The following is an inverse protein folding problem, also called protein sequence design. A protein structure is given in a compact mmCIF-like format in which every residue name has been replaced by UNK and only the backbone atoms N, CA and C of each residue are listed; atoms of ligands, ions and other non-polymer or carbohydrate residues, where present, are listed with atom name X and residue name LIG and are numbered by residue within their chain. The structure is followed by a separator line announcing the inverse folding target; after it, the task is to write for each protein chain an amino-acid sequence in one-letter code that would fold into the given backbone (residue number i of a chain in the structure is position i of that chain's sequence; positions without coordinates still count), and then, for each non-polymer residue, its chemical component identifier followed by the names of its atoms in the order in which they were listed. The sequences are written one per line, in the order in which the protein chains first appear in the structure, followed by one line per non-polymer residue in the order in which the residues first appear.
data_IF_710546807668
#
_entry.id   IF_710546807668
#
_cell.length_a   1.000
_cell.length_b   1.000
_cell.length_c   1.000
_cell.angle_alpha   90.00
_cell.angle_beta   90.00
_cell.angle_gamma   90.00
#
_symmetry.space_group_name_H-M   'P 1'
#
loop_
_entity.id
_entity.type
_entity.pdbx_description
1 polymer ?
#
# COMPACT_ATOMS: atom_id res chain seq x y z
N UNK A 1 -10.78 -22.53 34.84
CA UNK A 1 -10.00 -22.19 33.98
C UNK A 1 -9.13 -20.78 34.56
N UNK A 2 -8.01 -20.34 34.95
CA UNK A 2 -7.74 -19.13 35.23
C UNK A 2 -7.93 -17.84 33.82
N UNK A 3 -8.70 -16.57 34.05
CA UNK A 3 -9.23 -16.50 33.04
C UNK A 3 -7.16 -15.46 32.74
N UNK A 4 -6.85 -15.61 31.34
CA UNK A 4 -6.15 -15.62 31.33
C UNK A 4 -5.56 -14.04 30.47
N UNK A 5 -6.65 -13.43 31.13
CA UNK A 5 -6.42 -11.99 30.73
C UNK A 5 -7.60 -11.19 31.54
N UNK A 6 -7.53 -10.09 32.31
CA UNK A 6 -8.71 -9.50 32.99
C UNK A 6 -8.72 -8.50 32.07
N UNK A 7 -9.95 -8.42 32.29
CA UNK A 7 -11.21 -7.78 31.31
C UNK A 7 -11.16 -6.44 31.05
N UNK A 8 -9.57 -5.56 31.47
CA UNK A 8 -9.32 -4.20 31.98
C UNK A 8 -7.89 -4.16 31.07
N UNK A 9 -7.22 -5.09 30.36
CA UNK A 9 -6.00 -4.88 29.99
C UNK A 9 -6.38 -4.22 28.43
N UNK A 10 -5.47 -3.05 28.03
CA UNK A 10 -5.73 -2.09 26.51
C UNK A 10 -5.09 -3.28 25.41
N UNK A 11 -5.55 -3.78 24.44
CA UNK A 11 -4.86 -4.16 23.27
C UNK A 11 -5.07 -2.91 22.17
N UNK A 12 -3.88 -3.38 21.35
CA UNK A 12 -2.92 -2.47 19.92
C UNK A 12 -3.32 -3.47 19.02
N UNK A 13 -3.65 -2.87 17.80
CA UNK A 13 -3.56 -3.25 16.70
C UNK A 13 -2.84 -2.72 15.70
N UNK A 14 -2.09 -3.78 15.32
CA UNK A 14 -0.97 -2.81 14.27
C UNK A 14 -0.45 -3.85 12.87
N UNK A 15 -0.57 -2.86 11.73
CA UNK A 15 0.22 -3.78 10.59
C UNK A 15 1.84 -3.70 10.36
N UNK A 16 2.15 -4.84 10.23
CA UNK A 16 3.44 -5.04 10.20
C UNK A 16 3.95 -4.63 8.70
N UNK A 17 5.09 -3.77 8.35
CA UNK A 17 5.62 -3.89 7.39
C UNK A 17 6.69 -4.46 6.67
N UNK A 18 7.68 -4.40 5.64
CA UNK A 18 9.12 -4.24 5.68
C UNK A 18 9.38 -5.45 6.59
N UNK A 19 8.96 -6.68 6.87
CA UNK A 19 9.53 -7.95 8.05
C UNK A 19 10.81 -8.30 7.01
N UNK A 20 11.86 -8.34 7.72
CA UNK A 20 13.15 -9.03 7.66
C UNK A 20 13.44 -10.16 8.36
N UNK A 21 14.09 -11.41 8.00
CA UNK A 21 14.11 -12.63 8.81
C UNK A 21 15.90 -12.29 9.11
N UNK A 22 16.25 -13.06 10.30
CA UNK A 22 17.68 -13.40 10.17
C UNK A 22 18.40 -14.30 9.70
N UNK A 23 17.45 -14.99 8.11
CA UNK A 23 18.11 -15.48 7.46
C UNK A 23 18.90 -14.39 6.55
N UNK A 24 18.42 -13.12 6.50
CA UNK A 24 19.25 -12.51 5.24
C UNK A 24 20.38 -11.96 5.33
N UNK A 25 21.13 -12.03 4.53
CA UNK A 25 22.53 -12.37 4.45
C UNK A 25 23.14 -10.52 5.04
N UNK A 26 22.30 -9.88 5.35
CA UNK A 26 22.98 -8.51 5.77
C UNK A 26 23.17 -8.56 7.14
N UNK A 27 22.21 -10.01 7.81
CA UNK A 27 22.35 -9.51 9.50
C UNK A 27 23.00 -11.01 9.84
N UNK A 28 23.87 -10.39 10.01
CA UNK A 28 25.11 -11.21 10.58
C UNK A 28 25.21 -11.34 12.21
N UNK A 29 24.59 -10.95 12.90
CA UNK A 29 24.61 -10.80 14.19
C UNK A 29 24.00 -11.88 14.60
N UNK A 30 24.45 -12.20 16.18
CA UNK A 30 23.89 -13.58 17.01
C UNK A 30 23.70 -13.08 18.15
N UNK A 31 22.78 -13.65 18.84
CA UNK A 31 22.68 -13.52 20.67
C UNK A 31 22.23 -14.97 20.82
N UNK A 32 22.45 -15.21 22.30
CA UNK A 32 21.72 -16.33 23.31
C UNK A 32 20.55 -16.25 22.72
N UNK A 33 20.25 -17.48 23.11
CA UNK A 33 18.49 -17.34 22.70
C UNK A 33 17.53 -17.17 23.77
N UNK A 34 18.21 -17.41 24.94
CA UNK A 34 17.81 -16.61 25.95
C UNK A 34 18.03 -15.86 27.09
N UNK A 35 19.17 -14.84 26.28
CA UNK A 35 19.35 -13.63 27.12
C UNK A 35 18.57 -12.91 27.49
N UNK A 36 18.83 -11.69 28.40
CA UNK A 36 17.91 -10.44 28.51
C UNK A 36 18.08 -9.24 27.90
N UNK A 37 16.97 -9.07 26.81
CA UNK A 37 16.93 -8.00 26.07
C UNK A 37 17.30 -6.54 27.18
N UNK A 38 18.16 -5.64 26.24
CA UNK A 38 17.96 -4.43 26.55
C UNK A 38 16.93 -3.55 25.96
N UNK A 39 15.93 -2.94 26.40
CA UNK A 39 14.87 -1.97 25.50
C UNK A 39 15.01 -1.05 25.49
N UNK A 40 15.31 -0.15 23.90
CA UNK A 40 15.84 0.74 23.96
C UNK A 40 14.76 1.89 23.14
N UNK A 41 13.90 2.58 24.02
CA UNK A 41 12.79 3.43 23.37
C UNK A 41 13.25 4.93 22.89
N UNK A 42 12.59 5.35 22.00
CA UNK A 42 13.00 6.75 21.52
C UNK A 42 12.11 7.98 22.44
N UNK A 43 13.07 9.25 22.64
CA UNK A 43 11.97 9.81 23.32
C UNK A 43 10.46 10.32 22.84
N UNK A 44 10.46 10.09 21.57
CA UNK A 44 9.17 10.28 20.80
C UNK A 44 7.75 9.85 21.38
N UNK A 45 8.05 8.25 22.58
CA UNK A 45 7.10 7.82 23.01
C UNK A 45 6.65 7.91 23.96
N UNK A 46 7.61 8.74 24.96
CA UNK A 46 7.21 9.96 26.12
C UNK A 46 6.61 11.20 25.78
N UNK A 47 6.12 11.57 24.46
CA UNK A 47 5.66 12.69 23.75
C UNK A 47 4.34 12.61 23.93
N UNK A 48 3.88 11.67 23.23
CA UNK A 48 2.13 11.36 22.70
C UNK A 48 1.69 10.09 23.88
N UNK A 49 0.10 10.29 24.15
CA UNK A 49 0.07 9.27 25.43
C UNK A 49 -0.50 7.84 24.56
N UNK A 50 -0.73 8.20 23.38
CA UNK A 50 -1.04 6.45 22.28
C UNK A 50 0.30 5.77 22.68
N UNK A 51 1.37 6.47 22.07
CA UNK A 51 2.52 5.87 22.17
C UNK A 51 3.66 5.78 23.62
N UNK A 52 2.56 6.34 24.79
CA UNK A 52 3.43 5.83 25.99
C UNK A 52 2.71 4.58 26.24
N UNK A 53 1.37 4.36 26.09
CA UNK A 53 0.40 2.90 26.48
C UNK A 53 1.59 1.94 25.20
N UNK A 54 1.64 2.23 24.26
CA UNK A 54 2.40 0.88 23.67
C UNK A 54 3.54 0.71 23.92
N UNK A 55 4.44 1.98 24.53
CA UNK A 55 5.65 1.34 25.12
C UNK A 55 5.49 0.74 26.46
N UNK A 56 4.31 0.93 26.85
CA UNK A 56 3.98 -0.07 28.23
C UNK A 56 3.67 -1.34 27.72
N UNK A 57 3.21 -1.42 26.95
CA UNK A 57 2.52 -2.71 26.12
C UNK A 57 3.54 -3.64 25.93
N UNK A 58 4.34 -3.16 24.63
CA UNK A 58 5.64 -3.65 24.32
C UNK A 58 6.53 -3.95 25.07
N UNK A 59 6.87 -3.11 26.49
CA UNK A 59 7.67 -3.65 27.72
C UNK A 59 7.58 -4.82 27.86
N UNK A 60 6.26 -5.05 28.45
CA UNK A 60 5.80 -6.41 29.23
C UNK A 60 5.95 -7.40 28.23
N UNK A 61 5.58 -7.22 26.73
CA UNK A 61 5.59 -8.21 26.01
C UNK A 61 7.50 -8.63 25.57
N UNK A 62 8.32 -7.94 25.50
CA UNK A 62 9.68 -7.69 25.33
C UNK A 62 10.73 -8.38 26.21
N UNK A 63 9.89 -7.18 27.45
CA UNK A 63 11.12 -7.60 28.56
C UNK A 63 10.83 -9.42 29.07
N UNK A 64 12.28 -9.40 29.61
CA UNK A 64 12.57 -10.78 30.27
C UNK A 64 12.28 -10.16 32.32
N UNK A 65 11.15 -10.97 32.76
CA UNK A 65 10.70 -10.78 33.98
C UNK A 65 12.34 -11.36 34.94
N UNK A 66 12.20 -10.40 35.76
CA UNK A 66 13.30 -10.57 36.86
C UNK A 66 13.30 -12.16 37.36
N UNK A 67 14.26 -12.97 37.56
CA UNK A 67 14.30 -14.86 37.74
C UNK A 67 13.75 -15.38 36.84
N UNK A 68 13.26 -15.40 35.80
CA UNK A 68 12.74 -16.10 34.54
C UNK A 68 13.46 -17.58 35.12
N UNK A 69 13.12 -18.49 35.11
CA UNK A 69 13.48 -20.20 35.27
C UNK A 69 14.19 -20.43 34.16
N UNK A 70 14.56 -19.76 32.95
CA UNK A 70 14.82 -20.05 31.54
C UNK A 70 16.03 -18.85 31.23
N UNK A 71 15.80 -17.91 32.21
CA UNK A 71 16.74 -16.47 31.66
C UNK A 71 18.08 -16.83 31.75
N UNK A 72 19.12 -16.64 30.77
CA UNK A 72 20.67 -16.36 31.48
C UNK A 72 20.72 -14.93 32.32
N UNK A 73 21.93 -14.88 32.99
CA UNK A 73 22.14 -13.78 33.23
C UNK A 73 22.99 -12.83 32.68
N UNK A 74 23.15 -12.75 31.39
CA UNK A 74 23.86 -12.08 30.47
C UNK A 74 22.87 -11.45 29.53
N UNK A 75 23.70 -9.90 29.31
CA UNK A 75 23.10 -9.19 28.18
C UNK A 75 23.53 -9.16 26.96
N UNK A 76 23.31 -9.82 25.64
CA UNK A 76 23.96 -10.22 24.82
C UNK A 76 23.54 -9.03 23.79
N UNK A 77 21.57 -8.38 23.56
CA UNK A 77 21.46 -7.90 22.68
C UNK A 77 20.50 -7.04 22.94
N UNK A 78 19.95 -6.00 22.16
CA UNK A 78 19.58 -4.72 22.15
C UNK A 78 18.42 -4.85 21.12
N UNK A 79 16.74 -4.84 21.96
CA UNK A 79 15.59 -4.14 20.97
C UNK A 79 15.57 -2.71 20.82
N UNK A 80 15.84 -2.07 19.70
CA UNK A 80 15.45 -0.77 19.44
C UNK A 80 14.05 -0.06 18.93
N UNK A 81 13.43 0.16 19.25
CA UNK A 81 12.10 1.21 18.61
C UNK A 81 12.12 2.79 18.91
N UNK A 82 12.55 2.76 17.18
CA UNK A 82 12.27 4.36 17.12
C UNK A 82 10.85 4.59 16.30
N UNK A 83 10.58 5.75 16.27
CA UNK A 83 9.08 6.06 15.53
C UNK A 83 9.43 7.24 14.84
N UNK A 84 9.56 6.56 13.08
CA UNK A 84 9.92 7.58 11.93
C UNK A 84 8.43 7.08 10.69
N UNK A 85 8.17 8.39 10.16
CA UNK A 85 6.67 8.72 9.98
C UNK A 85 5.49 8.10 10.46
N UNK A 86 5.78 8.29 11.58
CA UNK A 86 4.07 7.83 12.33
C UNK A 86 4.61 6.41 12.72
N UNK A 87 5.21 5.12 12.02
CA UNK A 87 5.77 3.81 12.41
C UNK A 87 6.63 3.82 13.41
N UNK A 88 6.72 2.80 13.72
CA UNK A 88 7.59 2.28 15.06
C UNK A 88 8.75 1.28 14.51
N UNK A 89 9.73 1.61 13.92
CA UNK A 89 10.73 0.47 13.18
C UNK A 89 11.21 -0.32 14.66
N UNK A 90 11.36 -1.62 14.64
CA UNK A 90 11.45 -2.14 15.46
C UNK A 90 13.12 -3.04 14.77
N UNK A 91 14.31 -3.30 15.76
CA UNK A 91 15.06 -3.98 15.18
C UNK A 91 15.80 -4.94 16.34
N UNK A 92 16.60 -5.36 15.99
CA UNK A 92 17.68 -6.39 17.08
C UNK A 92 19.15 -6.04 16.77
N UNK A 93 19.93 -5.82 17.87
CA UNK A 93 21.11 -5.59 17.72
C UNK A 93 21.87 -6.88 18.56
N UNK A 94 23.32 -7.27 18.15
CA UNK A 94 23.98 -8.16 19.06
C UNK A 94 24.89 -6.83 19.51
N UNK A 95 25.40 -6.77 20.76
CA UNK A 95 26.81 -6.14 21.46
C UNK A 95 27.51 -6.86 21.22
N UNK A 96 28.86 -6.61 20.25
CA UNK A 96 29.70 -7.37 19.95
C UNK A 96 31.00 -6.94 20.65
N UNK A 97 31.35 -5.71 21.48
CA UNK A 97 31.67 -5.22 22.00
C UNK A 97 31.97 -4.30 22.95
N UNK A 98 31.72 -4.62 24.33
CA UNK A 98 31.63 -3.36 25.27
C UNK A 98 32.31 -2.17 25.60
N UNK A 99 33.43 -2.54 25.18
CA UNK A 99 34.60 -1.46 25.01
C UNK A 99 34.32 -0.12 24.21
N UNK A 100 34.66 -1.02 22.72
CA UNK A 100 33.96 0.06 21.38
C UNK A 100 33.19 0.21 21.03
N UNK A 101 31.88 -0.62 21.86
CA UNK A 101 30.24 0.13 21.75
C UNK A 101 30.21 -0.36 20.38
N UNK A 102 30.46 -1.44 19.75
CA UNK A 102 30.04 -1.72 18.70
C UNK A 102 28.84 -2.60 18.75
N UNK A 103 27.79 -2.02 17.75
CA UNK A 103 26.55 -2.95 17.38
C UNK A 103 26.28 -3.95 15.81
N UNK A 104 26.05 -4.99 16.12
CA UNK A 104 25.63 -5.59 14.92
C UNK A 104 24.27 -6.43 14.51
N UNK A 105 23.66 -5.59 13.54
CA UNK A 105 22.08 -6.32 13.24
C UNK A 105 22.26 -7.74 13.11
N UNK A 106 21.37 -8.04 13.92
CA UNK A 106 20.84 -10.08 13.84
C UNK A 106 19.65 -10.10 12.95
N UNK A 107 18.40 -9.21 13.66
CA UNK A 107 17.59 -9.44 13.21
C UNK A 107 16.37 -10.07 14.26
N UNK A 108 15.11 -10.38 13.85
CA UNK A 108 14.55 -9.76 12.58
C UNK A 108 14.12 -8.24 12.70
N UNK A 109 14.33 -7.71 11.36
CA UNK A 109 13.91 -6.36 11.61
C UNK A 109 12.26 -6.16 10.57
N UNK A 110 11.26 -5.05 11.49
CA UNK A 110 9.85 -4.95 10.99
C UNK A 110 9.77 -3.79 11.34
N UNK A 111 9.09 -2.97 10.55
CA UNK A 111 8.09 -1.58 10.72
C UNK A 111 6.41 -2.12 11.52
N UNK A 112 5.94 -1.70 12.32
CA UNK A 112 4.63 -1.36 13.33
C UNK A 112 4.36 0.02 12.51
N UNK A 113 2.63 -0.38 11.89
CA UNK A 113 2.03 0.36 11.97
C UNK A 113 1.05 0.59 12.42
N UNK A 114 0.65 1.62 14.05
CA UNK A 114 -0.39 1.52 15.02
C UNK A 114 -1.90 1.88 14.04
N UNK A 115 -2.72 0.59 14.14
CA UNK A 115 -3.98 1.01 13.21
C UNK A 115 -5.06 1.10 14.53
N UNK A 116 -5.41 0.79 15.72
CA UNK A 116 -6.24 1.04 16.56
C UNK A 116 -5.65 0.77 18.23
N UNK A 117 -6.33 1.21 19.19
CA UNK A 117 -6.26 0.78 20.40
C UNK A 117 -7.78 0.59 20.95
N UNK A 118 -7.81 -0.42 21.78
CA UNK A 118 -9.17 -0.93 22.54
C UNK A 118 -8.43 -0.90 24.05
N UNK A 119 -9.85 -0.36 24.51
CA UNK A 119 -9.93 -0.40 25.91
C UNK A 119 -9.51 -1.69 26.42
N UNK A 120 -10.22 -3.06 26.14
CA UNK A 120 -10.42 -4.25 26.51
C UNK A 120 -9.22 -4.88 26.08
N UNK A 121 -9.16 -6.18 26.18
CA UNK A 121 -8.92 -7.24 25.53
C UNK A 121 -9.02 -7.66 24.27
N UNK A 122 -8.92 -7.26 23.60
CA UNK A 122 -9.39 -7.98 22.17
C UNK A 122 -10.52 -7.46 21.83
N UNK A 123 -11.22 -6.18 22.64
CA UNK A 123 -12.28 -5.69 22.20
C UNK A 123 -12.68 -4.71 23.43
N UNK A 124 -14.10 -4.05 23.33
CA UNK A 124 -14.20 -3.08 24.15
C UNK A 124 -14.11 -1.86 22.98
N UNK A 125 -14.60 -0.21 23.17
CA UNK A 125 -14.42 0.71 22.65
C UNK A 125 -12.98 1.05 22.24
N UNK A 126 -12.92 1.81 21.16
CA UNK A 126 -11.62 2.19 20.31
C UNK A 126 -11.24 3.47 20.75
N UNK A 127 -10.35 3.64 21.54
CA UNK A 127 -9.89 5.00 22.67
C UNK A 127 -9.05 5.40 21.64
N UNK A 128 -7.78 5.22 20.84
CA UNK A 128 -7.19 5.56 19.82
C UNK A 128 -7.25 4.96 18.16
N UNK A 129 -7.25 6.21 17.12
CA UNK A 129 -7.48 5.14 15.54
C UNK A 129 -6.52 5.74 15.05
N UNK A 130 -6.11 5.77 14.20
CA UNK A 130 -4.77 6.30 13.85
C UNK A 130 -5.72 6.68 12.33
N UNK A 131 -5.31 7.89 12.21
CA UNK A 131 -6.13 8.70 11.04
C UNK A 131 -5.24 8.59 9.70
N UNK A 132 -3.74 8.24 9.56
CA UNK A 132 -3.25 7.89 8.42
C UNK A 132 -2.93 6.78 8.33
N UNK A 133 -4.00 5.64 8.65
CA UNK A 133 -3.63 4.17 8.47
C UNK A 133 -4.25 4.00 7.13
N UNK A 134 -3.95 3.41 5.97
CA UNK A 134 -4.81 3.23 5.03
C UNK A 134 -4.71 1.29 4.95
N UNK A 135 -5.31 1.01 4.86
CA UNK A 135 -5.97 -0.89 5.14
C UNK A 135 -5.14 -1.24 3.42
N UNK A 136 -4.78 -1.91 3.44
CA UNK A 136 -3.66 -2.21 1.92
C UNK A 136 -4.70 -3.00 1.08
N UNK A 137 -5.86 -3.45 1.69
CA UNK A 137 -7.40 -3.84 0.95
C UNK A 137 -7.79 -2.20 0.06
N UNK A 138 -7.55 -1.16 0.73
CA UNK A 138 -8.20 -0.21 0.02
C UNK A 138 -7.25 0.17 -0.79
N UNK A 139 -5.88 0.08 -0.62
CA UNK A 139 -4.85 0.62 -1.52
C UNK A 139 -4.68 -0.35 -2.82
N UNK A 140 -5.18 -1.12 -3.10
CA UNK A 140 -5.28 -2.48 -3.75
C UNK A 140 -6.32 -1.97 -4.80
N UNK A 141 -7.62 -2.00 -4.04
CA UNK A 141 -9.11 -1.05 -4.79
C UNK A 141 -8.28 -0.24 -5.49
N UNK A 142 -8.47 0.70 -4.68
CA UNK A 142 -7.73 1.98 -5.27
C UNK A 142 -6.90 2.07 -6.45
N UNK A 143 -5.70 0.73 -6.33
CA UNK A 143 -4.53 0.52 -7.85
C UNK A 143 -5.77 0.46 -8.67
N UNK A 144 -6.56 -0.91 -8.87
CA UNK A 144 -7.84 -1.32 -9.53
C UNK A 144 -8.70 -0.64 -9.76
N UNK A 145 -9.07 0.34 -9.12
CA UNK A 145 -10.28 1.61 -9.59
C UNK A 145 -9.51 2.64 -10.43
N UNK A 146 -8.17 2.81 -10.14
CA UNK A 146 -7.38 4.32 -10.68
C UNK A 146 -7.23 3.66 -12.50
N UNK A 147 -6.98 2.12 -12.39
CA UNK A 147 -6.70 1.07 -13.42
C UNK A 147 -7.72 0.84 -14.65
N UNK A 148 -8.97 0.93 -13.92
CA UNK A 148 -10.17 0.37 -14.45
C UNK A 148 -11.04 1.07 -16.03
N UNK A 149 -10.27 2.71 -16.17
CA UNK A 149 -10.82 2.90 -16.63
C UNK A 149 -9.60 3.27 -18.08
N UNK A 150 -8.75 2.64 -17.84
CA UNK A 150 -7.66 2.40 -19.14
C UNK A 150 -8.24 2.28 -20.80
N UNK A 151 -9.16 0.82 -20.74
CA UNK A 151 -9.68 0.77 -21.74
C UNK A 151 -11.00 2.17 -22.20
N UNK A 152 -11.23 2.41 -21.39
CA UNK A 152 -12.59 3.29 -22.28
C UNK A 152 -11.46 4.78 -22.44
N UNK A 153 -10.61 4.82 -21.72
CA UNK A 153 -9.55 6.08 -22.29
C UNK A 153 -9.06 5.74 -23.35
N UNK A 154 -8.43 5.28 -23.61
CA UNK A 154 -7.60 4.25 -24.92
C UNK A 154 -8.82 4.10 -26.19
N UNK A 155 -9.97 4.42 -25.92
CA UNK A 155 -10.73 4.28 -27.17
C UNK A 155 -11.09 5.94 -27.45
N UNK A 156 -11.70 6.36 -26.26
CA UNK A 156 -11.43 7.77 -26.40
C UNK A 156 -10.53 8.56 -27.19
N UNK A 157 -9.37 8.11 -26.78
CA UNK A 157 -7.80 8.74 -27.22
C UNK A 157 -8.22 8.43 -28.57
N UNK A 158 -8.46 7.10 -29.43
CA UNK A 158 -8.85 6.75 -30.24
C UNK A 158 -9.66 7.29 -31.72
N UNK A 159 -10.88 7.45 -30.95
CA UNK A 159 -12.19 8.24 -31.57
C UNK A 159 -11.26 9.80 -31.30
N UNK A 160 -11.21 10.19 -30.38
CA UNK A 160 -10.50 11.84 -30.76
C UNK A 160 -9.10 12.32 -31.69
N UNK A 161 -8.60 11.26 -31.78
CA UNK A 161 -7.77 11.42 -33.10
C UNK A 161 -8.35 11.47 -34.52
N UNK A 162 -9.35 10.22 -34.87
CA UNK A 162 -10.10 9.97 -35.62
C UNK A 162 -11.12 11.23 -36.36
N UNK A 163 -11.29 11.82 -35.05
CA UNK A 163 -12.41 13.09 -35.04
C UNK A 163 -11.30 14.42 -35.36
N UNK A 164 -9.98 14.28 -35.40
CA UNK A 164 -9.14 15.51 -35.26
C UNK A 164 -8.67 15.15 -37.10
N UNK A 165 -8.36 14.00 -37.17
CA UNK A 165 -7.80 13.48 -39.26
C UNK A 165 -9.31 13.50 -39.71
N UNK A 166 -10.08 13.80 -39.11
CA UNK A 166 -11.66 14.41 -40.37
C UNK A 166 -11.66 15.50 -40.67
N UNK A 167 -11.02 16.43 -39.33
CA UNK A 167 -11.33 18.24 -39.16
C UNK A 167 -9.90 18.93 -39.75
N UNK A 168 -8.93 18.04 -39.69
CA UNK A 168 -8.48 18.37 -40.25
C UNK A 168 -7.80 18.84 -41.51
N UNK A 169 -7.70 20.10 -42.58
CA UNK A 169 -7.74 20.14 -44.06
C UNK A 169 -6.17 19.63 -44.79
N UNK A 170 -6.59 19.41 -45.60
CA UNK A 170 -5.02 18.39 -46.30
C UNK A 170 -3.64 19.19 -46.34
N UNK A 171 -3.05 18.94 -45.10
CA UNK A 171 -2.04 19.90 -44.88
C UNK A 171 -1.14 20.30 -46.20
N UNK A 172 -0.93 19.76 -47.31
CA UNK A 172 -0.23 20.00 -48.56
C UNK A 172 -1.55 20.47 -49.54
N UNK A 173 -1.31 21.48 -50.17
CA UNK A 173 -1.95 21.39 -51.68
C UNK A 173 -1.65 20.08 -52.50
N UNK A 174 -2.69 19.38 -53.43
CA UNK A 174 -2.44 18.30 -54.22
C UNK A 174 -1.99 19.13 -55.48
N UNK A 175 -1.34 18.46 -56.01
CA UNK A 175 -0.99 18.31 -57.56
C UNK A 175 -1.77 18.24 -58.57
N UNK A 176 -2.01 19.14 -59.48
CA UNK A 176 -3.29 18.99 -60.37
C UNK A 176 -2.70 18.17 -61.26
N UNK A 177 -1.59 17.65 -61.98
CA UNK A 177 -1.04 16.76 -62.45
C UNK A 177 -1.36 15.36 -62.46
N UNK A 178 -1.20 15.21 -61.06
CA UNK A 178 -1.02 13.62 -60.12
C UNK A 178 -2.68 13.64 -60.27
N UNK A 179 -3.74 13.91 -60.07
CA UNK A 179 -4.99 13.79 -59.49
C UNK A 179 -5.18 13.74 -61.23
N UNK A 180 -5.26 14.75 -62.35
CA UNK A 180 -5.56 13.90 -63.98
C UNK A 180 -4.70 13.32 -64.60
N UNK A 181 -3.64 11.91 -63.82
CA UNK A 181 -3.36 11.03 -64.10
C UNK A 181 -3.26 9.61 -63.67
N UNK A 182 -3.78 10.07 -62.38
CA UNK A 182 -4.43 8.70 -61.66
C UNK A 182 -5.40 8.95 -60.50
N UNK A 183 -6.40 9.84 -60.73
CA UNK A 183 -7.32 10.09 -59.68
C UNK A 183 -8.97 9.53 -60.12
N UNK A 184 -8.95 9.17 -61.16
CA UNK A 184 -10.59 7.69 -61.37
C UNK A 184 -10.35 6.78 -61.91
N UNK A 185 -10.62 5.61 -61.71
CA UNK A 185 -11.92 5.56 -61.20
C UNK A 185 -12.24 3.78 -59.98
N UNK A 186 -11.42 3.88 -59.31
CA UNK A 186 -11.22 2.23 -58.63
C UNK A 186 -10.96 3.00 -56.90
N UNK A 187 -10.44 3.96 -56.82
CA UNK A 187 -9.76 4.17 -55.09
C UNK A 187 -11.10 4.66 -54.37
N UNK A 188 -12.22 5.87 -54.68
CA UNK A 188 -13.19 6.32 -53.81
C UNK A 188 -13.91 5.18 -53.17
N UNK A 189 -14.17 4.48 -54.34
CA UNK A 189 -15.30 3.15 -53.79
C UNK A 189 -14.60 2.11 -52.58
N UNK A 190 -13.28 2.03 -52.68
CA UNK A 190 -12.70 1.85 -52.10
C UNK A 190 -12.34 2.21 -50.56
N UNK A 191 -11.79 3.53 -50.54
CA UNK A 191 -11.81 4.82 -49.89
C UNK A 191 -13.64 4.44 -48.99
N UNK A 192 -14.35 5.07 -49.39
CA UNK A 192 -15.46 5.38 -48.89
C UNK A 192 -16.05 4.08 -48.00
N UNK A 193 -16.12 3.06 -48.73
CA UNK A 193 -16.31 1.82 -48.36
C UNK A 193 -15.64 0.97 -47.47
N UNK A 194 -14.32 1.37 -46.96
CA UNK A 194 -13.16 1.35 -45.64
C UNK A 194 -13.61 2.13 -44.57
N UNK A 195 -13.57 3.64 -44.88
CA UNK A 195 -13.71 4.50 -44.23
C UNK A 195 -15.25 4.32 -43.31
N UNK A 196 -16.58 4.27 -44.43
CA UNK A 196 -17.62 3.97 -43.62
C UNK A 196 -17.56 2.63 -42.86
N UNK A 197 -16.97 1.42 -42.61
CA UNK A 197 -16.73 0.25 -41.96
C UNK A 197 -15.95 0.78 -40.63
N UNK A 198 -14.67 1.71 -40.95
CA UNK A 198 -13.92 2.05 -39.74
C UNK A 198 -14.95 2.94 -39.46
N UNK A 199 -15.54 3.66 -39.52
CA UNK A 199 -16.51 4.21 -38.68
C UNK A 199 -17.55 3.86 -37.77
N UNK A 200 -18.10 2.79 -38.50
CA UNK A 200 -19.35 2.30 -37.61
C UNK A 200 -18.49 1.40 -36.55
N UNK A 201 -17.51 0.48 -36.89
CA UNK A 201 -16.34 -0.50 -35.97
C UNK A 201 -16.26 0.66 -34.49
N UNK A 202 -15.92 2.08 -34.96
CA UNK A 202 -15.96 2.94 -34.35
C UNK A 202 -17.11 3.58 -33.13
N UNK A 203 -18.04 3.70 -33.92
CA UNK A 203 -19.32 3.62 -33.51
C UNK A 203 -19.82 2.54 -32.10
N UNK A 204 -20.23 1.70 -32.26
CA UNK A 204 -20.21 -0.12 -31.67
C UNK A 204 -19.04 0.22 -30.40
N UNK A 205 -17.70 0.37 -30.76
CA UNK A 205 -16.86 0.39 -29.57
C UNK A 205 -17.05 1.55 -28.43
N UNK A 206 -17.62 2.92 -29.35
CA UNK A 206 -18.44 4.25 -27.84
C UNK A 206 -19.31 3.50 -27.57
N UNK A 207 -20.60 2.95 -28.31
CA UNK A 207 -21.80 2.55 -27.39
C UNK A 207 -21.34 1.45 -26.47
N UNK A 208 -20.18 0.58 -26.76
CA UNK A 208 -19.51 -0.59 -25.83
C UNK A 208 -19.06 0.00 -24.76
N UNK A 209 -18.56 1.23 -24.87
CA UNK A 209 -17.55 2.16 -23.49
C UNK A 209 -18.44 2.44 -23.08
N UNK A 210 -19.73 3.30 -23.61
CA UNK A 210 -20.94 3.86 -22.68
C UNK A 210 -21.25 2.95 -22.03
N UNK A 211 -21.73 1.69 -22.19
CA UNK A 211 -21.97 0.45 -21.24
C UNK A 211 -21.33 -0.11 -20.47
N UNK A 212 -19.97 0.05 -20.13
CA UNK A 212 -19.06 -0.35 -19.85
C UNK A 212 -18.89 0.84 -18.58
N UNK A 213 -18.86 2.24 -18.80
CA UNK A 213 -18.66 3.70 -18.23
C UNK A 213 -19.59 3.31 -17.03
N UNK A 214 -21.03 3.44 -17.80
CA UNK A 214 -22.39 3.03 -17.00
C UNK A 214 -22.23 1.79 -15.89
N UNK A 215 -21.68 0.78 -15.83
CA UNK A 215 -21.56 -0.69 -15.69
C UNK A 215 -20.46 -0.06 -13.93
N UNK A 216 -19.29 0.59 -14.59
CA UNK A 216 -18.38 1.03 -13.77
C UNK A 216 -18.96 1.90 -12.49
N UNK A 217 -19.84 2.98 -12.90
CA UNK A 217 -20.31 4.33 -11.74
C UNK A 217 -21.07 3.59 -11.59
N UNK A 218 -22.24 2.58 -11.73
CA UNK A 218 -23.37 1.67 -10.75
C UNK A 218 -22.51 0.73 -10.06
N UNK A 219 -21.74 0.46 -10.03
CA UNK A 219 -20.61 -0.57 -9.35
C UNK A 219 -19.90 0.91 -7.93
N UNK A 220 -19.80 1.56 -8.22
CA UNK A 220 -19.09 3.03 -7.85
C UNK A 220 -20.51 3.51 -6.27
N UNK A 221 -21.27 3.62 -6.84
CA UNK A 221 -22.52 4.20 -6.58
C UNK A 221 -22.82 3.20 -5.59
N UNK A 222 -23.53 2.02 -5.87
CA UNK A 222 -23.39 0.86 -5.26
C UNK A 222 -22.69 0.67 -3.48
N UNK A 223 -21.51 1.17 -4.36
CA UNK A 223 -20.39 0.77 -3.28
C UNK A 223 -20.27 1.69 -2.19
N UNK A 224 -20.49 3.23 -2.49
CA UNK A 224 -20.49 4.46 -1.81
C UNK A 224 -21.89 4.26 -0.46
N UNK A 225 -23.23 3.94 -1.09
CA UNK A 225 -24.22 3.63 -0.24
C UNK A 225 -24.25 2.47 0.67
N UNK A 226 -22.96 1.73 0.91
CA UNK A 226 -22.67 0.55 1.43
C UNK A 226 -21.98 0.73 2.55
N UNK A 227 -21.13 2.11 2.53
CA UNK A 227 -20.51 2.42 3.81
C UNK A 227 -21.34 3.24 4.86
N UNK A 228 -20.94 2.43 5.78
CA UNK A 228 -20.79 3.09 7.18
C UNK A 228 -21.06 5.00 7.65
N UNK A 229 -22.13 5.63 7.75
CA UNK A 229 -22.18 7.10 7.88
C UNK A 229 -21.53 7.29 9.46
N UNK A 230 -20.22 7.71 9.05
CA UNK A 230 -19.56 7.92 10.65
C UNK A 230 -20.68 9.12 11.42
#
# INVERSE_FOLDING_TARGET
MPEFCPNYSPSAKFLVHNVHTSGELKLSGNCLKASRPVLSFEKTFDQYPHYQVIKELLTQIFATPNHHPRSQPFVDHIFNFSIEDKRIWFRNYQIVDEESKKLEEIGPRMVLQPIKIFEGSFGGPIIYENADYVCPNAIRKNRKHSTANKYVDKVRSKTHLLERRAKEPITYKSDPIFDAVYGKDGEQGKKNSADEKSSETIRKSMVEVGRLKRQIESIRYSKKSKKPKL
#
